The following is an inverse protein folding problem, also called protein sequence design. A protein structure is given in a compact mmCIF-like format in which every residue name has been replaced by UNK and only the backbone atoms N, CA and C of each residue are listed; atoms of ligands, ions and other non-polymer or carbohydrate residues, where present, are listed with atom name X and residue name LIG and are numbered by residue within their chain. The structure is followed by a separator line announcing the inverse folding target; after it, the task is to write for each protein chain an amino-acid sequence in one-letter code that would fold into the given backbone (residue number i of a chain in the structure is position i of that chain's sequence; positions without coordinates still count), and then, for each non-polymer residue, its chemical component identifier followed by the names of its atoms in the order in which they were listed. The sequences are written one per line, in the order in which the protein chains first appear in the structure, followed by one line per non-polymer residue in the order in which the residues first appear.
data_IF_046682318270
#
_entry.id   IF_046682318270
#
_cell.length_a   1.000
_cell.length_b   1.000
_cell.length_c   1.000
_cell.angle_alpha   90.00
_cell.angle_beta   90.00
_cell.angle_gamma   90.00
#
_symmetry.space_group_name_H-M   'P 1'
#
loop_
_entity.id
_entity.type
_entity.pdbx_description
1 polymer ?
#
# COMPACT_ATOMS: atom_id res chain seq x y z
N UNK A 1 -5.94 -26.54 -0.32
CA UNK A 1 -6.38 -25.87 0.84
C UNK A 1 -6.90 -23.97 0.64
N UNK A 2 -6.24 -23.79 -0.15
CA UNK A 2 -6.21 -22.05 -0.76
C UNK A 2 -7.73 -22.04 -1.00
N UNK A 3 -7.93 -22.71 -2.32
CA UNK A 3 -9.05 -22.59 -3.17
C UNK A 3 -10.25 -22.94 -2.19
N UNK A 4 -10.05 -23.99 -1.12
CA UNK A 4 -11.12 -24.68 -0.44
C UNK A 4 -11.65 -23.65 0.53
N UNK A 5 -10.41 -22.45 0.78
CA UNK A 5 -10.74 -21.70 2.01
C UNK A 5 -11.50 -20.67 1.53
N UNK A 6 -10.89 -20.35 0.27
CA UNK A 6 -11.49 -18.91 -0.31
C UNK A 6 -12.88 -18.95 -0.83
N UNK A 7 -13.22 -20.41 -1.44
CA UNK A 7 -14.28 -20.64 -1.63
C UNK A 7 -15.59 -20.25 -1.26
N UNK A 8 -15.51 -20.87 0.22
CA UNK A 8 -16.85 -20.66 1.04
C UNK A 8 -16.88 -18.87 1.31
N UNK A 9 -15.99 -18.14 0.89
CA UNK A 9 -16.06 -16.68 0.51
C UNK A 9 -16.69 -15.93 -0.51
N UNK A 10 -17.39 -16.94 -1.42
CA UNK A 10 -17.83 -16.47 -2.55
C UNK A 10 -16.70 -15.29 -3.69
N UNK A 11 -15.97 -15.57 -3.09
CA UNK A 11 -14.62 -14.42 -4.00
C UNK A 11 -13.43 -14.85 -4.75
N UNK A 12 -12.97 -16.16 -4.06
CA UNK A 12 -12.28 -16.96 -4.91
C UNK A 12 -11.83 -17.04 -6.33
N UNK A 13 -10.54 -16.26 -6.82
CA UNK A 13 -10.83 -16.37 -8.55
C UNK A 13 -10.52 -17.75 -8.65
N UNK A 14 -11.24 -18.77 -9.55
CA UNK A 14 -10.33 -19.53 -10.42
C UNK A 14 -9.30 -19.90 -10.92
N UNK A 15 -8.15 -18.52 -11.05
CA UNK A 15 -6.88 -18.71 -10.92
C UNK A 15 -6.02 -18.19 -9.60
N UNK A 16 -6.51 -18.49 -8.38
CA UNK A 16 -5.65 -18.52 -7.23
C UNK A 16 -4.66 -19.71 -6.99
N UNK A 17 -5.40 -20.95 -7.23
CA UNK A 17 -4.09 -21.60 -7.28
C UNK A 17 -2.66 -21.64 -8.19
N UNK A 18 -3.05 -20.98 -9.19
CA UNK A 18 -1.75 -20.62 -10.38
C UNK A 18 -1.33 -19.45 -9.73
N UNK A 19 -2.16 -18.57 -9.00
CA UNK A 19 -1.00 -17.91 -8.41
C UNK A 19 -0.24 -18.20 -7.53
N UNK A 20 -0.53 -18.66 -7.00
CA UNK A 20 -0.32 -19.61 -5.29
C UNK A 20 1.04 -20.51 -6.20
N UNK A 21 0.93 -21.26 -7.49
CA UNK A 21 2.27 -22.08 -7.55
C UNK A 21 3.44 -20.88 -7.82
N UNK A 22 3.02 -19.59 -8.69
CA UNK A 22 3.39 -18.56 -9.34
C UNK A 22 4.63 -17.92 -7.85
N UNK A 23 4.42 -18.09 -6.97
CA UNK A 23 4.80 -17.46 -5.48
C UNK A 23 5.80 -18.93 -5.19
N UNK A 24 5.01 -20.09 -5.09
CA UNK A 24 5.95 -21.30 -4.77
C UNK A 24 7.04 -21.66 -5.56
N UNK A 25 6.93 -21.22 -6.63
CA UNK A 25 7.72 -21.80 -7.92
C UNK A 25 9.26 -21.53 -7.90
N UNK A 26 9.77 -20.53 -6.90
CA UNK A 26 11.50 -20.19 -6.66
C UNK A 26 11.42 -19.13 -7.38
N UNK A 27 10.59 -18.59 -8.69
CA UNK A 27 11.10 -17.51 -9.48
C UNK A 27 10.38 -16.04 -8.83
N UNK A 28 9.82 -15.73 -8.41
CA UNK A 28 8.94 -15.46 -7.47
C UNK A 28 9.70 -14.03 -7.14
N UNK A 29 10.22 -12.57 -7.51
CA UNK A 29 11.74 -11.64 -6.75
C UNK A 29 11.09 -11.47 -5.07
N UNK A 30 10.44 -11.64 -5.05
CA UNK A 30 9.32 -10.85 -3.30
C UNK A 30 9.36 -12.70 -2.45
N UNK A 31 9.26 -13.70 -2.99
CA UNK A 31 9.09 -14.78 -2.09
C UNK A 31 9.48 -16.28 -2.91
N UNK A 32 10.05 -16.66 -1.96
CA UNK A 32 10.27 -18.75 -2.29
C UNK A 32 9.32 -19.62 -1.17
N UNK A 33 9.66 -20.98 -1.51
CA UNK A 33 8.92 -21.77 -0.87
C UNK A 33 9.26 -21.74 0.55
N UNK A 34 10.49 -21.21 1.20
CA UNK A 34 10.77 -20.93 2.50
C UNK A 34 10.03 -20.18 3.32
N UNK A 35 9.17 -19.46 2.45
CA UNK A 35 8.77 -18.41 2.81
C UNK A 35 7.05 -18.22 3.36
N UNK A 36 6.44 -19.69 3.19
CA UNK A 36 4.98 -20.27 3.56
C UNK A 36 5.03 -20.72 4.91
N UNK A 37 4.23 -20.34 5.47
CA UNK A 37 3.75 -21.10 7.07
C UNK A 37 2.66 -21.76 6.89
N UNK A 38 2.64 -23.35 7.29
CA UNK A 38 1.75 -24.01 7.54
C UNK A 38 1.24 -24.20 8.34
N UNK A 39 0.02 -24.96 8.71
CA UNK A 39 -0.43 -26.00 9.53
C UNK A 39 -1.11 -27.66 9.37
N UNK A 40 -0.86 -28.21 9.56
CA UNK A 40 -0.99 -29.45 8.67
C UNK A 40 -1.49 -30.02 10.77
N UNK A 41 -2.57 -30.95 10.01
CA UNK A 41 -3.40 -32.32 11.06
C UNK A 41 -2.82 -33.42 10.36
N UNK A 42 -1.97 -33.81 11.26
CA UNK A 42 -1.07 -35.35 10.92
C UNK A 42 -1.99 -36.64 11.02
N UNK A 43 -3.18 -36.17 11.78
CA UNK A 43 -3.80 -38.03 11.79
C UNK A 43 -4.54 -37.47 10.13
N UNK A 44 -4.95 -36.27 9.37
CA UNK A 44 -5.24 -36.50 8.36
C UNK A 44 -4.27 -36.43 7.17
N UNK A 45 -3.24 -35.92 7.13
CA UNK A 45 -2.01 -35.81 6.34
C UNK A 45 -2.55 -34.79 5.60
N UNK A 46 -3.09 -33.64 6.30
CA UNK A 46 -3.71 -32.47 5.40
C UNK A 46 -3.40 -30.84 6.04
N UNK A 47 -2.72 -30.11 4.86
CA UNK A 47 -2.79 -28.62 5.29
C UNK A 47 -4.15 -27.88 6.03
N UNK A 48 -4.28 -27.49 6.79
CA UNK A 48 -5.68 -27.20 7.37
C UNK A 48 -5.01 -25.37 7.33
N UNK A 49 -4.40 -24.89 7.60
CA UNK A 49 -4.07 -23.18 7.88
C UNK A 49 -2.32 -22.85 6.95
N UNK A 50 -2.33 -21.37 6.25
CA UNK A 50 -1.68 -21.44 5.77
C UNK A 50 -1.37 -19.97 5.46
N UNK A 51 -0.49 -19.49 5.41
CA UNK A 51 -0.10 -17.58 4.48
C UNK A 51 1.48 -17.78 4.12
N UNK A 52 1.55 -16.83 3.69
CA UNK A 52 3.38 -16.47 3.27
C UNK A 52 3.75 -14.83 4.15
N UNK A 53 4.77 -15.12 3.62
CA UNK A 53 5.83 -13.58 4.33
C UNK A 53 6.75 -13.48 2.59
N UNK A 54 5.99 -12.01 2.14
CA UNK A 54 6.30 -11.34 1.10
C UNK A 54 7.81 -10.51 1.47
N UNK A 55 8.94 -10.06 0.95
CA UNK A 55 9.45 -9.23 1.31
C UNK A 55 9.59 -7.63 0.70
N UNK A 56 9.52 -7.18 0.82
CA UNK A 56 9.31 -5.81 -0.15
C UNK A 56 10.11 -4.41 0.86
N UNK A 57 10.53 -3.59 -0.19
CA UNK A 57 11.19 -2.34 0.59
C UNK A 57 9.71 -1.39 0.17
N UNK A 58 9.78 -0.55 1.26
CA UNK A 58 9.21 0.63 1.42
C UNK A 58 9.86 1.60 1.46
N UNK A 59 10.05 3.05 0.75
CA UNK A 59 10.47 3.80 1.00
C UNK A 59 9.45 5.26 1.40
N UNK A 60 10.49 5.81 3.29
CA UNK A 60 9.76 6.70 3.62
C UNK A 60 10.43 8.13 3.32
N UNK A 61 9.89 8.90 2.36
CA UNK A 61 10.46 9.89 2.11
C UNK A 61 12.32 9.79 1.30
N UNK A 62 12.21 8.44 0.72
CA UNK A 62 13.43 8.30 0.56
C UNK A 62 14.15 6.97 1.17
N UNK A 63 14.05 7.08 2.67
CA UNK A 63 14.58 6.20 3.40
C UNK A 63 14.02 5.04 3.39
N UNK A 64 15.45 3.87 2.76
CA UNK A 64 14.42 2.68 2.50
C UNK A 64 14.33 1.65 4.03
N UNK A 65 13.43 1.39 3.85
CA UNK A 65 12.65 0.41 5.01
C UNK A 65 12.25 -1.21 4.47
N UNK A 66 13.14 -1.83 4.97
CA UNK A 66 12.48 -3.55 5.08
C UNK A 66 11.08 -3.86 5.50
N UNK A 67 10.19 -4.33 4.94
CA UNK A 67 8.95 -4.65 5.43
C UNK A 67 8.44 -6.42 4.90
N UNK A 68 7.86 -6.62 5.72
CA UNK A 68 7.24 -7.71 5.79
C UNK A 68 5.67 -7.99 5.12
N UNK A 69 5.62 -8.16 3.86
CA UNK A 69 4.35 -8.60 3.77
C UNK A 69 3.07 -9.93 3.70
N UNK A 70 2.76 -10.53 4.67
CA UNK A 70 1.55 -11.23 5.28
C UNK A 70 0.67 -11.44 3.89
N UNK A 71 0.63 -12.50 3.56
CA UNK A 71 -0.50 -13.04 2.21
C UNK A 71 -1.09 -14.25 2.48
N UNK A 72 -2.24 -14.29 1.59
CA UNK A 72 -3.17 -15.62 1.66
C UNK A 72 -3.10 -16.25 2.98
N UNK A 73 -3.51 -15.27 4.62
CA UNK A 73 -4.35 -15.90 5.05
C UNK A 73 -5.64 -16.83 4.60
N UNK A 74 -4.95 -17.73 5.35
CA UNK A 74 -6.58 -18.99 4.90
C UNK A 74 -6.26 -19.94 5.85
N UNK A 75 -7.59 -20.49 6.57
CA UNK A 75 -7.68 -21.58 7.39
C UNK A 75 -9.19 -22.62 6.90
N UNK A 76 -8.98 -23.62 6.76
CA UNK A 76 -10.68 -24.62 6.57
C UNK A 76 -10.98 -24.14 6.92
N UNK A 77 -12.33 -24.08 6.70
CA UNK A 77 -13.49 -23.71 7.38
C UNK A 77 -13.85 -24.96 8.66
N UNK A 78 -13.44 -26.41 8.55
CA UNK A 78 -13.49 -26.71 9.99
C UNK A 78 -12.77 -26.77 10.82
N UNK A 79 -11.89 -26.25 10.56
CA UNK A 79 -10.26 -25.59 11.77
C UNK A 79 -10.81 -24.59 12.20
N UNK A 80 -11.34 -23.48 11.85
CA UNK A 80 -11.50 -22.23 12.34
C UNK A 80 -11.94 -21.97 13.93
N UNK A 81 -11.53 -20.94 14.47
CA UNK A 81 -11.87 -20.57 16.06
C UNK A 81 -10.98 -21.54 16.58
N UNK A 82 -9.76 -22.30 16.25
CA UNK A 82 -8.80 -23.08 17.42
C UNK A 82 -7.50 -22.26 17.23
N UNK A 83 -6.99 -21.25 17.03
CA UNK A 83 -6.39 -20.46 17.42
C UNK A 83 -5.37 -20.41 16.17
N UNK A 84 -5.30 -21.38 15.11
CA UNK A 84 -4.32 -21.40 14.16
C UNK A 84 -3.81 -20.56 12.92
N UNK A 85 -4.37 -19.17 13.39
CA UNK A 85 -3.97 -18.18 12.75
C UNK A 85 -2.91 -17.31 13.38
N UNK A 86 -2.99 -17.55 14.69
CA UNK A 86 -2.60 -17.01 15.53
C UNK A 86 -0.61 -17.72 15.72
N UNK A 87 -1.07 -19.06 15.87
CA UNK A 87 0.24 -19.67 15.75
C UNK A 87 0.85 -19.16 14.51
N UNK A 88 0.30 -19.08 13.24
CA UNK A 88 1.05 -18.92 11.88
C UNK A 88 1.45 -17.60 12.40
N UNK A 89 0.64 -16.53 12.74
CA UNK A 89 1.15 -15.08 13.07
C UNK A 89 2.31 -15.15 14.01
N UNK A 90 2.09 -15.82 14.96
CA UNK A 90 3.46 -15.58 15.89
C UNK A 90 4.62 -16.08 15.22
N UNK A 91 5.13 -17.19 14.18
CA UNK A 91 5.98 -17.77 13.47
C UNK A 91 6.51 -16.63 12.00
N UNK A 92 5.53 -15.61 11.79
CA UNK A 92 5.43 -14.83 10.30
C UNK A 92 6.06 -13.65 11.35
N UNK A 93 5.74 -12.90 12.65
CA UNK A 93 6.11 -12.02 13.25
C UNK A 93 8.02 -12.66 14.02
N UNK A 94 8.02 -13.99 14.24
CA UNK A 94 9.61 -13.89 14.56
C UNK A 94 10.44 -14.36 13.13
N UNK A 95 9.89 -14.48 11.98
CA UNK A 95 10.51 -14.61 11.40
C UNK A 95 10.97 -13.32 10.33
N UNK A 96 9.98 -12.31 10.52
CA UNK A 96 9.91 -10.43 10.17
C UNK A 96 10.71 -10.36 10.78
N UNK A 97 11.28 -10.66 12.18
CA UNK A 97 11.85 -10.22 13.38
C UNK A 97 13.27 -10.33 12.85
N UNK A 98 13.59 -11.94 12.63
CA UNK A 98 14.81 -12.69 11.72
C UNK A 98 14.97 -11.88 10.82
N UNK A 99 14.13 -11.33 10.05
CA UNK A 99 15.14 -10.74 8.43
C UNK A 99 14.64 -9.42 8.85
N UNK A 100 14.88 -8.46 10.05
CA UNK A 100 14.63 -6.88 10.30
C UNK A 100 14.10 -5.99 9.80
N UNK A 101 12.77 -7.02 9.18
CA UNK A 101 11.49 -5.92 8.93
C UNK A 101 11.47 -4.39 10.30
N UNK A 102 11.34 -3.83 9.47
CA UNK A 102 10.42 -2.53 10.58
C UNK A 102 9.33 -2.42 10.52
N UNK A 103 8.46 -2.85 9.34
CA UNK A 103 7.07 -3.30 9.92
C UNK A 103 6.76 -3.65 8.63
N UNK A 104 5.29 -4.21 9.22
CA UNK A 104 4.79 -5.41 8.14
C UNK A 104 3.38 -4.46 8.00
N UNK A 105 3.25 -4.57 6.74
CA UNK A 105 2.08 -4.46 6.11
C UNK A 105 1.31 -5.38 5.51
N UNK A 106 -0.60 -5.65 5.42
CA UNK A 106 -1.13 -6.36 5.17
C UNK A 106 -2.68 -5.12 5.19
N UNK A 107 -3.11 -6.24 3.94
CA UNK A 107 -5.31 -5.89 3.75
C UNK A 107 -6.11 -7.04 3.90
N UNK A 108 -7.32 -6.36 3.88
CA UNK A 108 -8.34 -7.80 4.03
C UNK A 108 -8.67 -7.75 4.74
N UNK A 109 -9.39 -8.64 5.34
CA UNK A 109 -10.56 -8.81 6.25
C UNK A 109 -10.53 -7.87 7.05
N UNK A 110 -12.13 -7.19 7.40
CA UNK A 110 -12.07 -5.60 8.26
C UNK A 110 -11.92 -6.31 9.52
N UNK A 111 -11.10 -5.29 10.19
CA UNK A 111 -11.07 -5.13 12.24
C UNK A 111 -10.31 -6.44 12.31
N UNK A 112 -9.73 -7.35 11.50
CA UNK A 112 -9.52 -8.86 11.93
C UNK A 112 -8.31 -8.33 12.48
N UNK A 113 -7.14 -7.96 12.08
CA UNK A 113 -5.49 -7.81 11.97
C UNK A 113 -5.14 -7.07 13.31
N UNK A 114 -5.71 -5.90 13.88
CA UNK A 114 -6.04 -5.66 14.83
C UNK A 114 -5.62 -6.66 16.45
N UNK A 115 -6.01 -7.49 16.58
CA UNK A 115 -5.46 -8.46 17.63
C UNK A 115 -3.94 -8.80 17.45
N UNK A 116 -3.29 -8.74 16.40
CA UNK A 116 -1.59 -9.02 15.80
C UNK A 116 -1.02 -7.74 16.06
N UNK A 117 -2.13 -6.81 16.77
CA UNK A 117 -0.85 -5.19 16.94
C UNK A 117 -0.73 -4.58 15.76
N UNK A 118 -1.75 -4.95 14.60
CA UNK A 118 -1.55 -3.81 13.87
C UNK A 118 -2.76 -2.74 13.24
N UNK A 119 -2.57 -1.51 12.97
CA UNK A 119 -3.41 -0.48 12.81
C UNK A 119 -3.67 -0.13 11.16
N UNK A 120 -4.75 0.13 11.14
CA UNK A 120 -5.04 0.73 9.76
C UNK A 120 -4.10 1.90 9.65
N UNK A 121 -2.73 2.60 9.14
CA UNK A 121 -2.23 3.88 9.33
C UNK A 121 -1.78 4.41 7.69
N UNK A 122 -2.21 3.70 6.73
CA UNK A 122 -1.98 4.35 5.27
C UNK A 122 -3.39 3.92 4.69
N UNK A 123 -3.52 4.79 3.46
CA UNK A 123 -5.03 4.33 2.88
C UNK A 123 -4.46 3.45 1.57
N UNK A 124 -5.14 2.32 1.45
CA UNK A 124 -4.48 1.39 -0.26
C UNK A 124 -4.92 2.49 -1.56
N UNK A 125 -6.24 2.88 -1.67
CA UNK A 125 -6.15 3.12 -2.34
C UNK A 125 -7.56 4.45 -2.80
N UNK A 126 -7.11 5.76 -3.41
CA UNK A 126 -8.00 6.67 -3.39
C UNK A 126 -9.04 6.35 -4.35
N UNK A 127 -10.21 5.41 -4.81
CA UNK A 127 -11.09 4.76 -6.10
C UNK A 127 -11.84 5.78 -6.64
N UNK A 128 -11.73 5.66 -8.13
CA UNK A 128 -12.31 6.57 -8.60
C UNK A 128 -13.08 6.03 -9.79
N UNK A 129 -14.61 5.71 -9.98
CA UNK A 129 -14.91 5.26 -10.81
C UNK A 129 -15.55 6.08 -12.32
N UNK A 130 -14.96 6.16 -13.63
CA UNK A 130 -15.64 6.29 -14.59
C UNK A 130 -16.39 5.69 -15.36
N UNK A 131 -17.65 6.13 -15.42
CA UNK A 131 -18.77 4.87 -16.51
C UNK A 131 -18.32 5.17 -18.09
N UNK A 132 -18.28 4.20 -18.90
CA UNK A 132 -17.51 3.98 -19.98
C UNK A 132 -18.76 4.83 -21.04
N UNK A 133 -20.39 5.42 -20.66
CA UNK A 133 -21.02 6.50 -21.30
C UNK A 133 -20.86 7.50 -20.73
N UNK A 134 -19.69 7.91 -19.87
CA UNK A 134 -18.96 9.23 -19.43
C UNK A 134 -17.65 9.51 -20.42
N UNK A 135 -17.32 8.57 -20.59
CA UNK A 135 -15.79 8.62 -21.50
C UNK A 135 -16.20 9.57 -22.72
N UNK A 136 -15.36 10.50 -23.03
CA UNK A 136 -15.26 11.35 -24.31
C UNK A 136 -15.43 11.16 -25.37
N UNK A 137 -16.05 10.94 -26.43
CA UNK A 137 -16.29 10.63 -27.86
C UNK A 137 -14.97 11.61 -28.48
N UNK A 138 -13.94 10.64 -29.64
CA UNK A 138 -14.16 11.85 -30.71
C UNK A 138 -14.85 12.26 -31.62
N UNK A 139 -14.49 13.35 -32.24
CA UNK A 139 -15.21 13.77 -33.03
C UNK A 139 -15.21 12.93 -34.88
N UNK A 140 -16.21 12.98 -35.58
CA UNK A 140 -15.62 12.26 -36.63
C UNK A 140 -14.68 12.97 -37.22
N UNK A 141 -13.69 11.63 -38.05
CA UNK A 141 -12.48 12.22 -38.09
C UNK A 141 -11.06 12.70 -37.48
N UNK A 142 -11.30 12.74 -36.73
CA UNK A 142 -10.68 13.34 -35.50
C UNK A 142 -9.57 12.31 -34.96
N UNK A 143 -8.51 12.84 -34.97
CA UNK A 143 -7.39 11.09 -34.90
C UNK A 143 -7.01 11.07 -33.53
N UNK A 144 -6.74 9.96 -32.87
CA UNK A 144 -6.27 9.80 -31.39
C UNK A 144 -5.03 10.83 -31.02
N UNK A 145 -5.05 11.57 -30.19
CA UNK A 145 -3.76 12.30 -29.67
C UNK A 145 -2.88 11.74 -29.10
N UNK A 146 -3.11 10.17 -28.15
CA UNK A 146 -2.53 9.98 -27.55
C UNK A 146 -2.79 8.09 -27.66
N UNK A 147 -2.30 7.09 -27.74
CA UNK A 147 -2.41 5.51 -27.49
C UNK A 147 -1.96 4.79 -26.34
N UNK A 148 -1.99 3.94 -26.29
CA UNK A 148 -1.44 2.95 -25.25
C UNK A 148 -0.90 1.90 -25.86
N UNK A 149 0.29 1.65 -25.68
CA UNK A 149 1.02 0.10 -26.28
C UNK A 149 1.80 -0.83 -25.40
N UNK A 150 1.28 -1.68 -25.08
CA UNK A 150 2.13 -2.81 -24.31
C UNK A 150 3.67 -2.52 -24.27
N UNK A 151 3.88 -2.66 -23.14
CA UNK A 151 5.56 -1.97 -22.77
C UNK A 151 6.32 -3.59 -22.78
N UNK A 152 7.22 -4.01 -23.23
CA UNK A 152 8.36 -4.75 -23.07
C UNK A 152 9.93 -4.60 -22.39
N UNK A 153 10.07 -5.77 -22.33
CA UNK A 153 11.56 -5.77 -22.02
C UNK A 153 12.46 -4.32 -22.33
N UNK A 154 12.29 -3.98 -23.49
CA UNK A 154 13.45 -2.84 -23.83
C UNK A 154 12.63 -1.52 -23.56
N UNK A 155 11.45 -2.02 -22.70
CA UNK A 155 10.94 -0.12 -22.12
C UNK A 155 11.34 -0.14 -20.76
N UNK A 156 12.08 -1.41 -19.98
CA UNK A 156 12.03 -1.52 -18.73
C UNK A 156 12.96 -0.17 -17.91
N UNK A 157 14.03 0.45 -18.42
CA UNK A 157 14.50 1.97 -17.91
C UNK A 157 13.57 2.82 -17.82
N UNK A 158 12.81 2.62 -18.78
CA UNK A 158 11.71 4.11 -19.25
C UNK A 158 10.94 4.01 -17.79
N UNK A 159 10.11 2.54 -17.63
CA UNK A 159 9.00 2.58 -17.07
C UNK A 159 9.97 2.12 -15.37
N UNK A 160 10.67 2.11 -15.41
CA UNK A 160 11.56 2.27 -13.92
C UNK A 160 11.06 3.94 -13.65
N UNK A 161 11.57 4.62 -14.33
CA UNK A 161 11.70 6.09 -14.58
C UNK A 161 10.77 6.98 -14.14
N UNK A 162 9.87 6.10 -14.68
CA UNK A 162 8.11 7.02 -14.82
C UNK A 162 7.66 6.49 -13.46
N UNK A 163 7.92 5.15 -12.69
CA UNK A 163 7.19 4.42 -11.70
C UNK A 163 8.10 5.50 -10.59
N UNK A 164 9.48 6.07 -10.79
CA UNK A 164 10.27 6.55 -9.69
C UNK A 164 9.59 7.88 -9.19
N UNK A 165 9.29 8.30 -10.62
CA UNK A 165 8.94 9.78 -10.43
C UNK A 165 7.48 9.83 -9.69
N UNK A 166 6.33 9.11 -10.09
CA UNK A 166 5.29 8.89 -9.68
C UNK A 166 5.26 8.84 -8.43
N UNK A 167 5.82 7.34 -7.84
CA UNK A 167 6.27 7.10 -6.32
C UNK A 167 6.58 8.51 -5.00
N UNK A 168 8.02 9.08 -5.86
CA UNK A 168 8.35 10.55 -4.98
C UNK A 168 7.53 11.38 -4.70
N UNK A 169 6.39 11.16 -5.24
CA UNK A 169 5.01 12.00 -4.30
C UNK A 169 4.59 12.10 -3.08
N UNK A 170 4.15 10.58 -2.70
CA UNK A 170 4.21 10.37 -1.50
C UNK A 170 4.59 10.18 -0.62
N UNK A 171 4.83 10.67 0.86
CA UNK A 171 5.95 10.49 1.76
C UNK A 171 6.10 8.76 2.01
N UNK A 172 5.53 7.62 2.00
CA UNK A 172 5.19 6.39 1.84
C UNK A 172 4.97 5.86 0.51
N UNK A 173 5.32 4.62 0.13
CA UNK A 173 5.49 4.09 -1.48
C UNK A 173 6.59 2.63 -1.44
N UNK A 174 6.07 2.18 -2.75
CA UNK A 174 6.40 1.22 -2.73
C UNK A 174 7.82 1.25 -3.33
N UNK A 175 9.25 0.37 -3.13
CA UNK A 175 10.05 0.88 -3.77
C UNK A 175 10.22 -0.60 -5.27
N UNK A 176 10.29 -0.35 -5.87
CA UNK A 176 9.75 -1.98 -7.27
C UNK A 176 11.32 -1.67 -7.49
N UNK A 177 12.16 -2.90 -7.36
CA UNK A 177 13.39 -2.89 -8.23
C UNK A 177 13.56 -3.69 -9.72
N UNK A 178 14.59 -3.91 -10.29
CA UNK A 178 14.20 -4.26 -11.89
C UNK A 178 13.96 -5.31 -12.14
N UNK A 179 13.79 -6.65 -11.02
CA UNK A 179 13.91 -8.01 -10.87
C UNK A 179 12.46 -8.27 -10.61
N UNK A 180 11.54 -7.37 -10.23
CA UNK A 180 10.13 -7.11 -9.94
C UNK A 180 9.72 -6.26 -11.37
N UNK A 181 9.92 -6.03 -11.89
CA UNK A 181 9.72 -5.13 -12.98
C UNK A 181 10.00 -6.37 -14.25
N UNK A 182 10.91 -7.26 -14.14
CA UNK A 182 10.76 -7.81 -14.99
C UNK A 182 10.07 -8.80 -14.90
N UNK A 183 10.03 -9.44 -13.77
CA UNK A 183 8.65 -10.52 -13.07
C UNK A 183 7.35 -9.57 -13.85
N UNK A 184 6.85 -8.43 -13.56
CA UNK A 184 5.56 -7.81 -13.93
C UNK A 184 5.26 -8.20 -15.25
N UNK A 185 6.37 -7.47 -16.41
CA UNK A 185 6.60 -7.15 -17.68
C UNK A 185 6.88 -8.79 -18.26
N UNK A 186 7.24 -9.45 -18.31
CA UNK A 186 7.79 -11.26 -18.85
C UNK A 186 7.29 -12.37 -17.64
N UNK A 187 7.41 -12.23 -16.79
CA UNK A 187 7.36 -13.55 -15.59
C UNK A 187 6.17 -13.97 -15.02
N UNK A 188 5.11 -13.32 -15.00
CA UNK A 188 3.83 -13.34 -14.41
C UNK A 188 3.17 -14.53 -15.50
N UNK A 189 2.52 -15.15 -14.74
CA UNK A 189 1.57 -16.60 -15.47
C UNK A 189 0.45 -15.41 -15.88
N UNK A 190 -0.04 -16.01 -17.29
CA UNK A 190 -1.23 -14.86 -17.84
C UNK A 190 -2.17 -15.61 -16.93
N UNK A 191 -2.61 -17.08 -16.68
CA UNK A 191 -3.97 -17.40 -15.97
C UNK A 191 -3.48 -17.15 -14.59
N UNK A 192 -2.59 -16.49 -13.93
CA UNK A 192 -3.21 -15.80 -12.26
C UNK A 192 -3.72 -15.15 -11.98
N UNK A 193 -4.31 -15.37 -10.82
CA UNK A 193 -5.25 -14.47 -10.09
C UNK A 193 -5.29 -13.12 -9.76
N UNK A 194 -3.19 -12.91 -9.87
CA UNK A 194 -2.95 -11.51 -9.74
C UNK A 194 -1.96 -11.08 -10.81
N UNK A 195 -2.26 -10.38 -11.71
CA UNK A 195 -1.25 -9.96 -12.90
C UNK A 195 -1.70 -8.54 -13.20
N UNK A 196 -0.40 -8.08 -13.85
CA UNK A 196 -0.82 -6.61 -13.96
C UNK A 196 -0.13 -6.45 -15.74
N UNK A 197 -0.82 -5.31 -16.30
CA UNK A 197 -0.25 -5.19 -17.98
C UNK A 197 0.46 -3.90 -17.60
N UNK A 198 1.24 -3.39 -18.09
CA UNK A 198 1.98 -2.35 -18.16
C UNK A 198 1.90 -1.61 -19.86
N UNK A 199 1.04 -0.95 -19.71
CA UNK A 199 1.62 0.16 -21.20
C UNK A 199 2.22 1.44 -21.12
N UNK A 200 2.40 1.77 -22.06
CA UNK A 200 3.08 3.17 -22.24
C UNK A 200 1.88 4.09 -23.21
N UNK A 201 2.06 5.16 -22.77
CA UNK A 201 1.22 6.33 -23.36
C UNK A 201 2.18 6.70 -24.30
N UNK A 202 1.79 6.62 -25.50
CA UNK A 202 2.38 7.38 -26.71
C UNK A 202 2.31 8.47 -27.05
N UNK A 203 2.78 9.58 -27.57
CA UNK A 203 1.93 10.87 -28.19
C UNK A 203 2.18 10.56 -29.80
N UNK A 204 1.26 11.74 -30.37
CA UNK A 204 1.67 11.74 -32.38
C UNK A 204 2.63 11.19 -32.71
N UNK A 205 3.55 11.70 -32.10
CA UNK A 205 5.42 11.76 -32.96
C UNK A 205 5.81 10.36 -32.74
N UNK A 206 5.55 9.59 -31.95
CA UNK A 206 5.78 7.75 -31.37
C UNK A 206 6.86 8.24 -30.42
N UNK A 207 6.81 8.95 -29.15
CA UNK A 207 7.25 9.39 -28.13
C UNK A 207 6.28 8.61 -27.09
N UNK A 208 7.14 7.83 -26.03
CA UNK A 208 6.54 7.54 -24.70
C UNK A 208 6.24 8.94 -23.66
N UNK A 209 5.23 9.07 -23.40
CA UNK A 209 5.39 10.44 -22.81
C UNK A 209 4.49 10.20 -21.01
N UNK A 210 4.37 9.01 -20.95
CA UNK A 210 3.90 8.22 -19.58
C UNK A 210 3.40 6.70 -19.62
N UNK A 211 2.90 6.38 -18.09
CA UNK A 211 2.84 4.42 -18.02
C UNK A 211 1.54 5.07 -18.06
N UNK A 212 0.37 3.20 -17.98
CA UNK A 212 -0.90 2.99 -16.97
C UNK A 212 -0.52 1.55 -16.64
N UNK A 213 -0.36 1.23 -15.43
CA UNK A 213 -0.51 0.01 -15.05
C UNK A 213 -1.88 -0.43 -14.82
N UNK A 214 -2.36 -2.03 -15.32
CA UNK A 214 -3.57 -1.64 -15.51
C UNK A 214 -3.91 -3.30 -14.92
N UNK A 215 -4.67 -4.16 -14.22
CA UNK A 215 -5.44 -5.31 -14.29
C UNK A 215 -5.32 -6.14 -15.30
N UNK A 216 -4.45 -7.21 -15.71
CA UNK A 216 -4.37 -8.27 -16.39
C UNK A 216 -5.88 -8.66 -16.97
N UNK A 217 -6.54 -9.06 -15.96
CA UNK A 217 -7.93 -9.50 -16.19
C UNK A 217 -8.70 -8.97 -15.55
N UNK A 218 -10.20 -8.81 -15.50
CA UNK A 218 -11.41 -8.08 -14.57
C UNK A 218 -11.98 -9.41 -13.44
N UNK A 219 -12.11 -8.97 -12.46
CA UNK A 219 -12.74 -9.59 -11.37
C UNK A 219 -13.80 -9.27 -11.22
N UNK A 220 -14.80 -7.96 -11.82
CA UNK A 220 -15.89 -7.34 -11.69
C UNK A 220 -15.88 -6.33 -12.94
N UNK A 221 -17.31 -6.34 -13.26
CA UNK A 221 -17.55 -5.16 -14.37
C UNK A 221 -16.45 -4.00 -14.86
N UNK A 222 -15.34 -3.65 -13.93
CA UNK A 222 -14.38 -2.75 -13.99
C UNK A 222 -13.24 -3.19 -14.52
N UNK A 223 -12.38 -2.18 -15.41
CA UNK A 223 -11.26 -2.11 -16.06
C UNK A 223 -10.44 -1.77 -14.91
N UNK A 224 -9.46 -2.36 -13.78
CA UNK A 224 -8.95 -1.82 -13.02
C UNK A 224 -7.33 -1.08 -12.82
N UNK A 225 -7.38 0.17 -13.08
CA UNK A 225 -6.03 0.83 -13.32
C UNK A 225 -5.18 1.02 -11.27
N UNK A 226 -4.27 0.83 -11.48
CA UNK A 226 -3.65 0.53 -10.32
C UNK A 226 -2.03 1.73 -10.17
N UNK A 227 -1.62 2.20 -11.17
CA UNK A 227 -1.05 3.44 -11.22
C UNK A 227 -0.57 4.19 -12.89
N UNK A 228 -0.67 5.03 -12.71
CA UNK A 228 -0.29 6.00 -13.95
C UNK A 228 0.44 7.72 -13.85
N UNK A 229 1.15 7.63 -14.49
CA UNK A 229 2.03 8.62 -15.02
C UNK A 229 2.00 9.47 -16.16
N UNK A 230 1.96 10.45 -16.08
CA UNK A 230 2.46 11.18 -16.96
C UNK A 230 3.31 12.58 -17.16
N UNK A 231 4.76 12.93 -17.88
CA UNK A 231 5.55 13.66 -17.41
C UNK A 231 4.90 14.98 -17.86
N UNK A 232 5.81 15.75 -16.89
CA UNK A 232 4.94 16.55 -16.11
C UNK A 232 4.68 18.30 -17.08
N UNK A 233 5.95 17.72 -18.02
CA UNK A 233 5.39 18.54 -19.70
C UNK A 233 4.15 18.54 -20.05
N UNK A 234 3.64 17.34 -20.15
CA UNK A 234 2.25 16.97 -20.54
C UNK A 234 1.07 17.34 -20.33
N UNK A 235 0.27 18.01 -20.88
CA UNK A 235 -1.51 18.34 -20.18
C UNK A 235 -2.20 16.92 -19.71
N UNK A 236 -2.19 16.65 -18.54
CA UNK A 236 -2.93 15.04 -18.55
C UNK A 236 -4.42 15.20 -18.77
N UNK A 237 -4.50 15.74 -18.78
CA UNK A 237 -6.33 16.39 -19.42
C UNK A 237 -6.43 16.16 -20.29
N UNK A 238 -5.32 16.54 -21.55
CA UNK A 238 -5.70 15.93 -23.16
C UNK A 238 -4.71 14.54 -23.07
N UNK A 239 -4.43 14.10 -22.41
CA UNK A 239 -3.97 12.50 -22.51
C UNK A 239 -4.86 11.64 -21.58
N UNK A 240 -5.48 11.91 -20.68
CA UNK A 240 -6.94 11.16 -20.17
C UNK A 240 -8.03 10.69 -20.48
N UNK A 241 -8.44 11.75 -21.79
CA UNK A 241 -9.42 11.21 -22.95
C UNK A 241 -9.11 9.94 -23.66
N UNK A 242 -8.17 10.36 -24.33
CA UNK A 242 -7.77 9.02 -24.89
C UNK A 242 -6.96 7.45 -24.40
N UNK A 243 -6.60 7.50 -23.07
CA UNK A 243 -6.12 6.70 -22.46
C UNK A 243 -7.84 5.66 -21.86
N UNK A 244 -8.81 6.60 -21.49
CA UNK A 244 -9.99 5.97 -21.12
C UNK A 244 -10.80 5.39 -22.25
N UNK A 245 -10.58 6.11 -23.56
CA UNK A 245 -11.11 5.49 -24.75
C UNK A 245 -10.13 4.13 -25.15
N UNK A 246 -9.13 4.12 -25.02
CA UNK A 246 -8.48 3.31 -25.27
C UNK A 246 -8.72 1.90 -24.32
N UNK A 247 -8.69 2.36 -22.84
CA UNK A 247 -9.12 1.30 -21.63
C UNK A 247 -10.57 0.77 -22.26
N UNK A 248 -11.48 1.29 -22.49
CA UNK A 248 -12.67 0.78 -22.98
C UNK A 248 -12.92 0.18 -24.15
N UNK A 249 -12.13 0.28 -25.25
CA UNK A 249 -11.79 -0.77 -26.40
C UNK A 249 -11.34 -1.56 -26.03
N UNK A 250 -10.24 -1.69 -25.12
CA UNK A 250 -9.73 -3.13 -24.42
C UNK A 250 -10.56 -3.69 -23.27
N UNK A 251 -10.91 -3.73 -23.01
CA UNK A 251 -12.69 -3.64 -21.51
C UNK A 251 -12.88 -5.04 -22.60
N UNK A 252 -13.50 -4.79 -24.43
CA UNK A 252 -14.22 -5.57 -25.27
C UNK A 252 -13.53 -7.48 -25.32
N UNK A 253 -12.61 -7.62 -25.03
CA UNK A 253 -11.53 -8.63 -25.18
C UNK A 253 -10.66 -8.90 -24.17
N UNK A 254 -10.78 -8.00 -23.13
CA UNK A 254 -9.98 -8.71 -21.99
C UNK A 254 -10.33 -9.62 -21.06
N UNK A 255 -9.67 -10.72 -20.95
CA UNK A 255 -10.38 -11.81 -20.07
C UNK A 255 -10.58 -11.25 -18.66
N UNK A 256 -11.89 -12.36 -17.87
CA UNK A 256 -12.19 -12.42 -17.23
C UNK A 256 -11.99 -13.21 -16.33
N UNK A 257 -12.20 -12.99 -14.99
CA UNK A 257 -12.80 -14.33 -13.47
C UNK A 257 -14.39 -14.69 -14.02
N UNK A 258 -14.75 -13.42 -14.43
CA UNK A 258 -16.70 -13.60 -13.84
C UNK A 258 -17.24 -14.79 -15.15
N UNK A 259 -17.90 -15.30 -14.42
CA UNK A 259 -19.01 -16.47 -15.18
C UNK A 259 -19.06 -15.96 -16.59
N UNK A 260 -19.58 -16.76 -17.44
CA UNK A 260 -19.48 -16.35 -18.94
C UNK A 260 -20.80 -15.73 -18.88
N UNK A 261 -22.00 -15.39 -17.79
CA UNK A 261 -23.00 -14.83 -17.75
C UNK A 261 -22.69 -13.39 -17.17
N UNK A 262 -21.49 -13.73 -16.24
CA UNK A 262 -20.97 -12.51 -15.34
C UNK A 262 -21.39 -11.00 -16.12
N UNK A 263 -21.46 -9.64 -15.51
CA UNK A 263 -21.86 -8.50 -15.99
C UNK A 263 -20.48 -8.16 -16.87
N UNK A 264 -20.94 -7.69 -17.98
CA UNK A 264 -20.06 -7.27 -19.38
C UNK A 264 -19.26 -6.05 -18.52
N UNK A 265 -17.88 -5.35 -18.87
CA UNK A 265 -17.35 -4.34 -19.11
C UNK A 265 -18.06 -3.20 -18.96
N UNK A 266 -18.25 -2.47 -18.08
CA UNK A 266 -19.17 -0.78 -17.85
C UNK A 266 -18.35 0.29 -17.43
N UNK A 267 -16.56 0.36 -16.52
CA UNK A 267 -16.43 1.67 -16.24
C UNK A 267 -14.69 0.77 -16.21
N UNK A 268 -14.50 2.19 -15.67
CA UNK A 268 -12.72 2.22 -15.49
C UNK A 268 -12.47 2.19 -13.89
N UNK A 269 -12.10 1.57 -13.09
CA UNK A 269 -11.61 2.09 -11.77
C UNK A 269 -10.00 2.67 -11.69
N UNK A 270 -10.18 4.09 -11.45
CA UNK A 270 -8.54 3.95 -10.76
C UNK A 270 -8.49 3.98 -9.35
N UNK A 271 -7.89 3.04 -8.90
CA UNK A 271 -6.91 2.70 -7.60
C UNK A 271 -5.57 3.45 -7.69
N UNK A 272 -5.81 4.94 -7.56
CA UNK A 272 -4.53 5.64 -7.45
C UNK A 272 -4.62 6.35 -6.01
N UNK A 273 -3.39 6.71 -6.10
CA UNK A 273 -3.33 7.59 -4.52
C UNK A 273 -4.49 8.50 -4.47
N UNK A 274 -4.89 8.86 -3.22
CA UNK A 274 -5.91 9.34 -3.03
C UNK A 274 -6.23 11.32 -3.41
N UNK A 275 -4.84 11.66 -3.51
CA UNK A 275 -5.24 12.99 -4.08
C UNK A 275 -4.49 13.10 -5.64
N UNK A 276 -4.05 11.65 -6.19
CA UNK A 276 -3.50 11.49 -7.30
C UNK A 276 -4.34 12.86 -8.70
N UNK A 277 -3.15 13.54 -9.43
CA UNK A 277 -3.64 14.45 -10.38
C UNK A 277 -4.78 14.15 -11.55
N UNK A 278 -5.15 12.99 -11.75
CA UNK A 278 -5.77 12.11 -12.41
C UNK A 278 -6.96 12.06 -11.88
N UNK A 279 -7.15 12.34 -10.49
CA UNK A 279 -8.66 12.77 -9.80
C UNK A 279 -9.68 14.27 -10.24
N UNK A 280 -8.44 14.95 -10.10
CA UNK A 280 -8.25 16.45 -10.47
C UNK A 280 -8.89 16.74 -11.93
N UNK A 281 -7.75 16.20 -12.83
CA UNK A 281 -8.52 16.10 -14.27
C UNK A 281 -9.54 15.07 -14.31
N UNK A 282 -10.61 14.19 -13.56
CA UNK A 282 -11.63 13.80 -14.02
C UNK A 282 -12.45 14.27 -13.47
N UNK A 283 -12.43 14.98 -12.38
CA UNK A 283 -13.68 16.31 -11.67
C UNK A 283 -14.94 15.35 -11.78
N UNK A 284 -15.70 16.11 -12.29
CA UNK A 284 -17.29 15.53 -12.18
C UNK A 284 -17.73 14.28 -12.67
N UNK A 285 -16.56 13.40 -14.01
CA UNK A 285 -16.59 12.11 -14.78
C UNK A 285 -16.45 11.04 -13.61
N UNK A 286 -16.10 11.14 -12.38
CA UNK A 286 -16.09 10.28 -11.29
C UNK A 286 -17.35 10.23 -10.43
N UNK A 287 -17.09 8.97 -10.04
CA UNK A 287 -17.94 8.43 -8.45
C UNK A 287 -16.44 8.28 -7.95
N UNK A 288 -16.78 8.35 -6.81
CA UNK A 288 -15.99 8.74 -5.45
C UNK A 288 -16.49 7.04 -4.64
N UNK A 289 -15.41 6.25 -4.34
CA UNK A 289 -15.74 5.28 -3.07
C UNK A 289 -14.41 5.77 -1.97
N UNK A 290 -14.59 5.65 -0.95
CA UNK A 290 -14.09 6.16 0.07
C UNK A 290 -12.88 5.53 0.11
N UNK A 291 -11.24 5.70 0.47
CA UNK A 291 -9.89 4.75 0.67
C UNK A 291 -10.42 3.36 1.78
N UNK A 292 -10.49 2.32 1.62
CA UNK A 292 -9.75 1.19 1.60
C UNK A 292 -8.60 1.62 2.93
N UNK A 293 -8.00 0.95 4.06
CA UNK A 293 -6.64 0.93 4.38
C UNK A 293 -5.40 -0.40 4.22
N UNK A 294 -4.37 0.45 4.57
CA UNK A 294 -3.55 -0.60 4.93
C UNK A 294 -3.44 -1.22 6.44
N UNK A 295 -3.05 -2.12 7.10
CA UNK A 295 -2.77 -2.80 8.48
C UNK A 295 -1.14 -2.56 8.93
N UNK A 296 -0.62 -1.90 9.27
CA UNK A 296 0.77 -1.68 9.61
C UNK A 296 0.70 -1.98 10.71
N UNK A 297 1.75 -2.59 10.90
CA UNK A 297 2.41 -3.32 12.44
C UNK A 297 3.77 -2.97 12.70
N UNK A 298 4.34 -2.25 13.27
CA UNK A 298 5.92 -1.84 13.91
C UNK A 298 5.94 -2.57 15.21
N UNK A 299 6.77 -3.04 15.18
CA UNK A 299 7.40 -4.51 16.09
C UNK A 299 8.13 -3.50 16.98
N UNK A 300 9.49 -2.39 16.59
CA UNK A 300 10.18 -1.84 17.03
C UNK A 300 10.31 -0.07 17.09
N UNK A 301 8.91 0.28 17.30
CA UNK A 301 8.63 2.34 16.89
C UNK A 301 10.19 3.12 17.35
N UNK A 302 10.61 2.87 18.41
CA UNK A 302 12.19 3.67 18.67
C UNK A 302 12.86 3.37 17.02
N UNK A 303 13.00 2.17 16.91
CA UNK A 303 14.00 1.64 15.30
C UNK A 303 13.49 2.28 14.33
N UNK A 304 12.13 1.91 14.11
CA UNK A 304 11.48 2.89 13.04
C UNK A 304 11.97 4.28 12.77
N UNK A 305 11.65 5.10 14.20
CA UNK A 305 12.06 6.35 14.12
C UNK A 305 13.57 6.87 14.42
N UNK A 306 14.66 6.04 14.63
CA UNK A 306 15.29 6.32 14.61
C UNK A 306 16.18 6.15 12.98
N UNK A 307 15.62 5.11 12.35
CA UNK A 307 15.62 4.58 10.85
C UNK A 307 15.28 6.09 10.34
N UNK A 308 13.93 6.79 10.44
CA UNK A 308 13.22 8.00 9.54
C UNK A 308 13.99 9.30 10.17
N UNK A 309 14.87 8.89 11.30
CA UNK A 309 15.39 10.15 11.88
C UNK A 309 15.56 11.51 10.38
N UNK A 310 16.43 11.22 9.83
CA UNK A 310 16.66 12.35 8.69
C UNK A 310 15.62 12.95 7.81
N UNK A 311 14.32 12.14 7.70
CA UNK A 311 12.99 12.67 7.29
C UNK A 311 12.63 13.78 8.63
N UNK A 312 12.76 13.15 9.59
CA UNK A 312 12.01 14.26 10.69
C UNK A 312 12.89 15.36 10.73
N UNK A 313 14.16 15.18 11.02
CA UNK A 313 15.55 16.59 11.14
C UNK A 313 14.98 17.10 9.80
N UNK A 314 14.60 17.31 8.82
CA UNK A 314 14.22 17.94 7.77
C UNK A 314 13.35 18.38 7.70
N UNK A 315 12.28 17.95 8.28
CA UNK A 315 10.98 18.38 8.31
C UNK A 315 10.94 19.51 10.10
N UNK A 316 11.59 19.16 10.73
CA UNK A 316 11.35 20.17 11.79
C UNK A 316 12.49 21.45 11.69
N UNK A 317 13.56 21.16 10.71
CA UNK A 317 14.52 22.43 9.93
C UNK A 317 13.39 23.71 9.32
N UNK A 318 12.36 22.88 8.52
CA UNK A 318 11.40 23.66 7.68
C UNK A 318 10.20 23.91 8.80
N UNK A 319 10.41 24.04 10.10
CA UNK A 319 8.83 24.25 10.63
C UNK A 319 9.75 25.50 12.02
N UNK A 320 7.97 26.02 12.75
CA UNK A 320 8.45 26.75 13.70
C UNK A 320 9.44 26.60 14.38
N UNK A 321 9.21 24.94 15.10
CA UNK A 321 10.21 24.23 15.79
C UNK A 321 11.65 24.08 14.92
N UNK A 322 12.11 24.64 14.01
CA UNK A 322 13.80 24.44 13.51
C UNK A 322 14.65 24.73 15.15
N UNK A 323 15.67 24.03 15.22
CA UNK A 323 16.49 23.88 16.14
C UNK A 323 16.35 23.33 17.29
N UNK A 324 15.24 22.57 17.71
CA UNK A 324 14.61 22.59 18.48
C UNK A 324 15.22 21.39 19.43
N UNK A 325 16.07 21.41 20.98
CA UNK A 325 16.94 20.92 22.05
C UNK A 325 15.46 20.87 23.19
N UNK A 326 15.12 19.55 23.32
CA UNK A 326 14.37 18.75 24.59
C UNK A 326 14.15 17.43 23.93
N UNK A 327 13.05 17.37 24.84
CA UNK A 327 12.12 15.78 24.92
C UNK A 327 11.01 15.67 24.71
N UNK A 328 9.93 15.15 23.96
CA UNK A 328 9.23 14.94 23.43
C UNK A 328 8.54 13.15 23.99
N UNK A 329 7.50 13.26 24.68
CA UNK A 329 7.30 12.05 25.64
C UNK A 329 6.08 11.80 25.46
N UNK A 330 5.57 10.79 24.64
CA UNK A 330 4.50 10.13 24.15
C UNK A 330 3.47 8.98 25.63
N UNK A 331 3.14 8.63 25.71
CA UNK A 331 1.96 7.70 26.38
C UNK A 331 0.97 7.01 25.23
N UNK A 332 1.41 5.63 25.22
CA UNK A 332 0.06 4.82 24.62
C UNK A 332 -0.64 3.98 25.68
N UNK A 333 -0.66 4.87 26.87
CA UNK A 333 -1.54 3.67 27.62
C UNK A 333 -0.92 2.56 28.57
N UNK A 334 -0.32 1.83 27.45
CA UNK A 334 0.30 0.38 27.56
C UNK A 334 1.93 0.31 27.58
N UNK A 335 2.63 1.45 27.37
CA UNK A 335 3.91 1.47 27.20
C UNK A 335 3.82 3.60 26.48
N UNK A 336 5.12 3.96 25.96
CA UNK A 336 5.50 4.48 25.97
C UNK A 336 6.34 5.09 24.43
N UNK A 337 6.48 6.45 23.92
CA UNK A 337 8.28 6.58 23.18
C UNK A 337 8.45 8.19 24.01
N UNK A 338 9.90 8.03 23.74
CA UNK A 338 10.58 9.60 24.26
C UNK A 338 11.73 9.64 23.07
N UNK A 339 11.43 10.95 22.72
CA UNK A 339 12.44 11.27 21.44
C UNK A 339 12.96 12.18 22.02
N UNK A 340 14.31 12.75 22.17
CA UNK A 340 15.56 13.50 22.55
C UNK A 340 15.58 14.04 21.63
N UNK A 341 15.95 15.37 21.17
CA UNK A 341 16.55 16.27 20.34
C UNK A 341 17.43 17.47 20.83
N UNK A 342 18.55 17.20 20.09
CA UNK A 342 19.60 18.39 20.29
C UNK A 342 19.69 19.14 18.93
N UNK A 343 19.60 20.91 18.99
CA UNK A 343 20.08 21.19 18.19
C UNK A 343 19.01 21.18 16.84
N UNK A 344 17.49 20.57 16.86
CA UNK A 344 16.93 20.49 15.96
C UNK A 344 16.95 18.56 15.46
N UNK A 345 18.13 18.37 16.04
CA UNK A 345 18.58 16.61 15.07
C UNK A 345 18.12 15.17 16.53
N UNK A 346 17.51 14.19 16.21
CA UNK A 346 17.05 13.22 17.24
C UNK A 346 18.03 12.98 17.21
N UNK A 347 18.30 13.14 18.59
CA UNK A 347 19.69 12.57 19.61
C UNK A 347 19.46 10.93 20.00
N UNK A 348 18.04 10.97 20.16
CA UNK A 348 17.67 9.59 20.80
C UNK A 348 16.31 9.28 20.68
N UNK A 349 16.06 7.71 20.51
CA UNK A 349 14.36 7.22 20.50
C UNK A 349 14.26 6.10 21.00
N UNK A 350 13.69 6.11 22.22
CA UNK A 350 13.51 4.83 23.20
C UNK A 350 12.56 4.64 23.38
N UNK A 351 12.04 3.32 24.07
CA UNK A 351 10.84 2.77 25.24
C UNK A 351 10.59 3.36 25.89
N UNK A 352 9.47 4.60 26.30
CA UNK A 352 9.75 4.75 27.43
C UNK A 352 7.94 4.15 28.37
N UNK A 353 7.98 4.41 29.81
CA UNK A 353 6.98 3.63 30.32
C UNK A 353 6.60 4.89 31.33
N UNK A 354 5.44 5.95 31.60
CA UNK A 354 4.94 6.98 32.42
C UNK A 354 4.86 6.12 34.40
N UNK A 355 4.22 4.94 33.63
CA UNK A 355 4.25 4.53 34.91
C UNK A 355 5.09 3.57 36.05
N UNK A 356 6.40 3.51 35.27
CA UNK A 356 7.95 3.42 35.84
C UNK A 356 8.41 4.30 36.67
N UNK A 357 8.05 5.44 36.11
CA UNK A 357 8.52 7.08 36.84
C UNK A 357 7.24 7.44 37.64
N UNK A 358 6.93 6.99 38.87
CA UNK A 358 5.93 7.54 40.11
C UNK A 358 5.92 9.10 40.04
N UNK A 359 6.88 9.54 39.85
CA UNK A 359 7.41 10.83 40.08
C UNK A 359 7.55 11.69 39.27
N UNK A 360 8.05 11.28 37.85
CA UNK A 360 9.13 11.34 36.38
C UNK A 360 7.60 12.57 35.62
N UNK A 361 8.40 13.52 34.90
CA UNK A 361 7.38 14.50 33.73
C UNK A 361 5.89 13.66 33.19
N UNK A 362 5.10 14.15 33.55
CA UNK A 362 3.90 13.74 32.98
C UNK A 362 4.52 13.52 31.01
N UNK A 363 3.61 12.91 30.39
CA UNK A 363 3.38 12.83 29.47
C UNK A 363 2.70 13.93 28.69
N UNK A 364 3.70 14.56 27.46
CA UNK A 364 3.43 15.62 26.65
C UNK A 364 2.15 15.18 25.90
N UNK A 365 2.15 14.38 25.33
CA UNK A 365 0.89 13.61 24.36
C UNK A 365 0.59 12.26 24.66
N UNK A 366 -0.73 11.95 24.73
CA UNK A 366 -1.66 10.56 25.00
C UNK A 366 -1.72 9.95 23.33
N UNK A 367 -2.10 8.86 22.96
CA UNK A 367 -2.36 8.17 22.42
C UNK A 367 -2.89 7.04 22.59
N UNK A 368 -4.27 6.33 21.90
CA UNK A 368 -4.96 4.90 22.34
C UNK A 368 -3.62 3.91 21.75
N UNK A 369 -3.40 2.86 21.96
CA UNK A 369 -2.61 1.52 21.90
C UNK A 369 -2.27 1.57 19.86
N UNK A 370 -1.71 1.41 19.21
CA UNK A 370 -1.47 1.57 17.69
C UNK A 370 -1.80 2.53 17.13
N UNK A 371 -2.64 3.83 17.55
CA UNK A 371 -3.33 4.77 16.87
C UNK A 371 -2.12 5.99 16.29
N UNK A 372 -0.83 6.04 17.31
CA UNK A 372 0.23 7.19 16.57
C UNK A 372 0.68 6.55 15.71
N UNK A 373 0.21 5.67 14.93
CA UNK A 373 1.07 4.59 13.81
C UNK A 373 0.08 5.84 12.49
N UNK A 374 -0.94 5.97 13.08
CA UNK A 374 -1.86 6.17 11.71
C UNK A 374 -1.44 8.40 11.82
N UNK A 375 -0.75 8.62 12.50
CA UNK A 375 0.17 9.86 12.32
C UNK A 375 1.30 9.75 11.84
N UNK A 376 2.25 8.76 12.38
CA UNK A 376 3.73 8.70 11.85
C UNK A 376 3.86 8.38 10.66
N UNK A 377 2.78 7.41 9.85
CA UNK A 377 2.26 7.03 8.06
C UNK A 377 2.09 8.46 7.34
N UNK A 378 1.17 9.29 8.19
CA UNK A 378 0.63 10.34 7.87
C UNK A 378 -1.00 9.68 7.02
N UNK A 379 -1.34 8.86 7.70
CA UNK A 379 -2.95 8.86 6.92
C UNK A 379 -3.81 9.51 7.60
N UNK A 380 -3.45 10.68 8.94
CA UNK A 380 -4.77 11.38 9.94
C UNK A 380 -3.97 12.25 10.40
N UNK A 381 -4.28 13.45 10.17
CA UNK A 381 -3.87 14.34 11.15
C UNK A 381 -3.69 14.17 12.16
N UNK A 382 -2.45 15.34 13.23
CA UNK A 382 -2.68 15.28 14.35
C UNK A 382 -4.22 15.76 15.23
N UNK A 383 -4.74 16.55 14.68
CA UNK A 383 -6.10 17.61 14.91
C UNK A 383 -7.43 16.30 13.78
N UNK A 384 -7.27 15.68 13.30
CA UNK A 384 -8.05 14.63 12.93
C UNK A 384 -8.52 13.38 14.53
N UNK A 385 -6.96 13.08 14.82
CA UNK A 385 -6.75 12.11 15.57
C UNK A 385 -7.61 12.96 16.94
N UNK A 386 -7.22 14.23 17.42
CA UNK A 386 -8.10 14.49 18.74
C UNK A 386 -9.14 14.86 18.76
N UNK A 387 -9.89 15.21 17.24
CA UNK A 387 -11.23 15.48 16.77
C UNK A 387 -12.35 13.75 16.70
N UNK A 388 -11.67 12.82 16.40
CA UNK A 388 -12.62 11.56 16.33
C UNK A 388 -12.11 11.02 17.92
N UNK A 389 -11.01 11.20 18.64
CA UNK A 389 -10.78 10.50 19.44
C UNK A 389 -10.85 11.71 21.36
N UNK A 390 -11.28 11.20 22.16
CA UNK A 390 -11.25 11.94 23.24
C UNK A 390 -9.93 11.19 24.23
N UNK A 391 -9.40 10.62 23.62
CA UNK A 391 -8.25 9.80 24.68
C UNK A 391 -6.66 10.23 23.99
N UNK A 392 -6.72 11.11 22.68
CA UNK A 392 -6.00 11.51 22.27
C UNK A 392 -5.60 12.62 22.85
N UNK A 393 -4.49 13.41 23.30
CA UNK A 393 -4.28 14.06 24.03
C UNK A 393 -3.21 15.39 24.02
N UNK A 394 -3.09 16.22 23.92
CA UNK A 394 -1.75 17.07 23.97
C UNK A 394 -1.64 17.79 24.68
N UNK A 395 -0.47 18.04 25.73
CA UNK A 395 -0.28 19.20 26.91
C UNK A 395 0.43 20.09 26.04
N UNK A 396 -0.77 21.47 25.75
CA UNK A 396 0.24 22.66 25.55
C UNK A 396 0.35 22.79 24.01
N UNK A 397 0.93 23.93 23.89
CA UNK A 397 1.31 24.24 22.64
C UNK A 397 2.86 23.94 21.66
N UNK A 398 3.66 23.74 22.83
CA UNK A 398 5.11 22.89 21.91
C UNK A 398 5.01 21.38 21.16
N UNK A 399 4.63 20.58 22.14
CA UNK A 399 4.27 19.24 21.83
C UNK A 399 3.33 19.03 20.48
N UNK A 400 2.13 20.41 20.56
CA UNK A 400 1.36 19.85 19.09
C UNK A 400 2.22 20.52 18.31
N UNK A 401 2.95 21.64 18.16
CA UNK A 401 3.96 21.99 16.69
C UNK A 401 5.19 21.22 16.80
N UNK A 402 5.76 20.37 17.53
CA UNK A 402 6.67 19.32 17.13
C UNK A 402 5.75 17.73 16.23
N UNK A 403 4.38 17.36 16.87
CA UNK A 403 4.37 16.47 16.32
C UNK A 403 3.36 16.30 15.05
N UNK A 404 3.44 17.74 14.37
CA UNK A 404 2.54 18.29 13.11
C UNK A 404 3.75 18.44 12.25
N UNK A 405 4.79 19.21 13.13
CA UNK A 405 6.14 19.37 12.17
C UNK A 405 6.49 18.09 11.99
N UNK A 406 6.53 16.74 12.76
CA UNK A 406 7.31 15.79 12.71
C UNK A 406 6.66 14.99 11.63
N UNK A 407 5.41 14.30 11.36
CA UNK A 407 4.43 14.18 10.96
C UNK A 407 3.36 14.60 10.98
N UNK A 408 3.11 15.47 9.18
CA UNK A 408 2.25 15.99 8.98
C UNK A 408 1.09 15.03 7.75
N UNK A 409 0.29 15.07 8.02
CA UNK A 409 -0.91 14.24 7.41
C UNK A 409 -0.63 14.72 5.71
N UNK A 410 -0.01 13.52 4.98
CA UNK A 410 0.01 13.48 3.56
C UNK A 410 -0.12 12.08 3.12
N UNK A 411 -0.82 12.04 2.31
CA UNK A 411 -1.13 10.48 1.36
C UNK A 411 -0.12 9.90 0.99
N UNK A 412 0.08 9.15 1.11
CA UNK A 412 0.86 7.50 0.78
C UNK A 412 0.45 7.04 -0.39
N UNK A 413 1.29 6.06 -1.06
CA UNK A 413 0.83 5.22 -1.84
C UNK A 413 1.52 4.14 -2.25
N UNK A 414 1.27 2.69 -1.19
CA UNK A 414 1.69 1.19 -1.13
C UNK A 414 1.27 0.90 -2.09
N UNK A 415 1.90 0.34 -3.08
CA UNK A 415 1.60 -0.53 -4.55
C UNK A 415 1.75 -2.08 -3.86
N UNK A 416 0.36 -3.04 -3.86
CA UNK A 416 0.54 -4.25 -3.08
C UNK A 416 1.62 -4.85 -4.28
N UNK A 417 2.39 -5.22 -3.74
CA UNK A 417 3.33 -6.34 -4.71
C UNK A 417 2.83 -7.91 -4.32
N UNK A 418 2.53 -8.74 -5.87
CA UNK A 418 1.75 -9.51 -5.68
C UNK A 418 2.96 -10.99 -6.48
#
# INVERSE_FOLDING_TARGET
MYFEAFRYEQHAPPSLPTWVRDLIGGHHPLIGPGDFALVEDTDRGRIVSATCLLNQVWEYEGIALLVGRPELVATNWEYRERGLVRAIFELIHARSTARSHLALGITGIPYYYRQFDYEYALDEDGQRFVSFAAVPSLKDGEPESYTLRDAGLADLPQVMTLYDRERARGPVSTRIDEAYWRWVLVGQNSEGAEGWCTQLIVDGSGRSVGYVLRARRRATESVRVSAMWVEPNVPLVRVLPSVMRALRAQAETMPTFLPPDGPPASQIAFGLEREHPVYEALGALASVDPPYAWYVRVPDLPALIRRVAPVLERRLAGSPASGYTGELQLDFYRGGLRLAFELGRLADAEHWSPRAERRGPRAQASFPPLVFLQLVFGRRSLTELCDALPDVRIEGGEPRVLLEALFPARPSWVMPLD
#
